data_IF_663558301197
#
_entry.id   IF_663558301197
#
_cell.length_a   1.000
_cell.length_b   1.000
_cell.length_c   1.000
_cell.angle_alpha   90.00
_cell.angle_beta   90.00
_cell.angle_gamma   90.00
#
_symmetry.space_group_name_H-M   'P 1'
#
loop_
_entity.id
_entity.type
_entity.pdbx_description
1 polymer ?
#
# COMPACT_ATOMS: atom_id res chain seq x y z
N UNK A 1 23.21 10.31 -21.42
CA UNK A 1 22.32 9.78 -21.25
C UNK A 1 22.45 8.67 -21.76
N UNK A 2 22.61 7.04 -21.21
CA UNK A 2 22.29 6.16 -21.85
C UNK A 2 21.21 5.61 -21.99
N UNK A 3 21.03 5.61 -23.58
CA UNK A 3 19.61 5.04 -23.74
C UNK A 3 19.65 3.83 -23.62
N UNK A 4 18.91 3.60 -22.44
CA UNK A 4 18.38 2.43 -21.74
C UNK A 4 16.74 2.04 -22.81
N UNK A 5 17.42 1.04 -24.13
CA UNK A 5 16.72 0.83 -24.59
C UNK A 5 15.77 0.62 -25.23
N UNK A 6 15.45 2.28 -25.58
CA UNK A 6 14.72 2.99 -26.51
C UNK A 6 13.54 3.59 -25.81
N UNK A 7 13.36 2.90 -24.52
CA UNK A 7 12.07 3.65 -24.19
C UNK A 7 12.88 4.15 -22.53
N UNK A 8 12.52 5.52 -22.42
CA UNK A 8 13.36 5.77 -20.99
C UNK A 8 11.86 5.22 -19.86
N UNK A 9 12.00 3.96 -18.61
CA UNK A 9 10.73 3.52 -18.29
C UNK A 9 10.23 4.17 -17.27
N UNK A 10 11.25 5.11 -16.42
CA UNK A 10 11.06 6.58 -15.44
C UNK A 10 10.88 8.18 -16.25
N UNK A 11 10.47 7.77 -17.43
CA UNK A 11 10.28 9.27 -18.22
C UNK A 11 11.11 10.21 -17.84
N UNK A 12 11.15 11.30 -17.33
CA UNK A 12 11.49 12.84 -17.32
C UNK A 12 12.04 12.40 -15.59
N UNK A 13 11.99 11.58 -15.00
CA UNK A 13 12.85 10.78 -13.74
C UNK A 13 13.51 10.21 -13.64
N UNK A 14 14.03 10.38 -12.89
CA UNK A 14 15.27 9.01 -12.39
C UNK A 14 15.15 8.53 -10.99
N UNK A 15 15.57 7.43 -10.37
CA UNK A 15 15.72 7.02 -9.15
C UNK A 15 16.64 7.91 -8.19
N UNK A 16 16.18 8.58 -6.80
CA UNK A 16 17.29 9.12 -6.08
C UNK A 16 17.99 7.84 -5.58
N UNK A 17 19.39 7.86 -5.73
CA UNK A 17 20.45 7.06 -4.74
C UNK A 17 20.28 7.02 -3.63
N UNK A 18 20.73 6.16 -3.08
CA UNK A 18 20.35 6.40 -1.18
C UNK A 18 19.74 6.61 -0.72
N UNK A 19 18.48 7.00 -1.38
CA UNK A 19 17.15 7.37 -0.55
C UNK A 19 16.11 6.54 -0.58
N UNK A 20 15.46 6.39 0.91
CA UNK A 20 15.93 6.90 2.08
C UNK A 20 17.03 6.46 2.70
N UNK A 21 18.05 6.93 3.44
CA UNK A 21 19.52 6.21 4.02
C UNK A 21 19.22 5.40 4.95
N UNK A 22 20.37 4.49 4.88
CA UNK A 22 19.95 2.89 5.36
C UNK A 22 19.58 3.16 7.22
N UNK A 23 18.80 2.41 7.21
CA UNK A 23 18.89 2.79 8.89
C UNK A 23 19.53 2.43 9.73
N UNK A 24 20.61 1.44 9.16
CA UNK A 24 21.93 0.81 9.68
C UNK A 24 22.60 1.73 9.84
N UNK A 25 22.60 3.62 9.57
CA UNK A 25 23.57 4.34 10.37
C UNK A 25 23.46 4.98 11.64
N UNK A 26 22.15 4.32 12.23
CA UNK A 26 21.27 4.84 13.25
C UNK A 26 22.17 4.34 14.37
N UNK A 27 22.46 4.95 15.75
CA UNK A 27 22.50 4.45 17.09
C UNK A 27 22.00 3.16 17.50
N UNK A 28 22.25 1.96 17.78
CA UNK A 28 21.02 0.85 18.09
C UNK A 28 20.51 0.36 16.86
N UNK A 29 20.14 0.99 15.45
CA UNK A 29 20.22 -0.21 14.23
C UNK A 29 21.18 -0.83 13.08
N UNK A 30 22.19 -0.53 13.98
CA UNK A 30 23.65 -1.40 13.12
C UNK A 30 23.31 -2.79 13.16
N UNK A 31 23.44 -3.32 11.66
CA UNK A 31 23.29 -4.59 11.29
C UNK A 31 21.88 -5.01 10.76
N UNK A 32 20.52 -4.00 10.84
CA UNK A 32 19.61 -3.68 10.47
C UNK A 32 18.98 -2.74 9.52
N UNK A 33 18.36 -3.17 8.70
CA UNK A 33 17.75 -2.63 7.11
C UNK A 33 16.17 -2.30 7.38
N UNK A 34 15.64 -1.25 6.18
CA UNK A 34 14.26 -1.04 6.14
C UNK A 34 13.91 -2.25 5.72
N UNK A 35 12.47 -2.39 6.54
CA UNK A 35 11.46 -3.78 6.03
C UNK A 35 10.74 -3.45 4.66
N UNK A 36 10.01 -4.05 4.69
CA UNK A 36 8.50 -4.41 3.39
C UNK A 36 7.61 -2.17 3.72
N UNK A 37 8.34 -1.50 2.36
CA UNK A 37 7.34 -0.22 3.00
C UNK A 37 6.11 -0.58 1.87
N UNK A 38 5.32 0.04 2.55
CA UNK A 38 3.49 -0.15 2.13
C UNK A 38 2.97 1.13 1.97
N UNK A 39 3.36 2.20 2.25
CA UNK A 39 3.03 3.60 2.01
C UNK A 39 3.90 4.84 2.24
N UNK A 40 3.81 5.36 1.36
CA UNK A 40 4.32 6.56 1.26
C UNK A 40 3.31 8.01 0.97
N UNK A 41 3.77 8.93 1.97
CA UNK A 41 3.07 10.81 1.33
C UNK A 41 3.57 11.61 2.12
N UNK A 42 4.06 12.48 0.65
CA UNK A 42 5.17 13.77 0.74
C UNK A 42 3.92 14.92 1.28
N UNK A 43 3.71 15.23 2.59
CA UNK A 43 3.44 16.56 2.91
C UNK A 43 4.44 17.45 2.31
N UNK A 44 5.89 17.92 2.61
CA UNK A 44 6.30 18.91 1.78
C UNK A 44 7.91 18.05 1.47
N UNK A 45 8.93 18.30 0.71
CA UNK A 45 10.13 17.84 -0.07
C UNK A 45 10.94 17.16 1.34
N UNK A 46 10.79 18.48 2.31
CA UNK A 46 11.57 17.64 3.91
C UNK A 46 10.92 16.96 5.30
N UNK A 47 9.06 16.44 4.28
CA UNK A 47 8.67 16.02 5.16
C UNK A 47 7.57 14.74 4.58
N UNK A 48 8.37 13.94 4.62
CA UNK A 48 8.03 12.50 3.79
C UNK A 48 7.55 11.51 4.68
N UNK A 49 6.27 11.08 4.93
CA UNK A 49 5.94 10.18 5.79
C UNK A 49 5.97 8.56 5.00
N UNK A 50 6.69 7.59 6.10
CA UNK A 50 7.20 6.46 5.21
C UNK A 50 6.41 4.80 6.49
N UNK A 51 4.93 4.27 5.91
CA UNK A 51 5.27 3.16 6.36
C UNK A 51 5.51 2.12 6.30
N UNK A 52 6.47 1.45 6.91
CA UNK A 52 6.67 -0.06 6.93
C UNK A 52 6.58 -0.91 7.82
N UNK A 53 6.69 -1.96 7.42
CA UNK A 53 6.45 -3.44 8.67
C UNK A 53 7.94 -3.44 9.05
N UNK A 54 8.49 -2.97 10.19
CA UNK A 54 9.81 -3.11 10.35
C UNK A 54 10.84 -3.34 10.31
N UNK A 55 12.14 -3.71 10.86
CA UNK A 55 13.23 -3.45 10.40
C UNK A 55 13.63 -5.30 10.13
N UNK A 56 14.42 -5.24 9.30
CA UNK A 56 14.97 -6.80 8.60
C UNK A 56 16.36 -6.80 9.48
N UNK A 57 17.08 -7.76 9.33
CA UNK A 57 18.42 -7.79 9.67
C UNK A 57 19.16 -7.54 8.14
N UNK A 58 20.41 -6.96 7.86
CA UNK A 58 20.87 -6.47 7.24
C UNK A 58 21.77 -7.65 6.50
N UNK A 59 21.10 -8.16 5.40
CA UNK A 59 22.06 -9.62 5.06
C UNK A 59 21.92 -9.17 3.33
N UNK A 60 23.45 -9.19 3.23
CA UNK A 60 24.08 -9.26 2.06
C UNK A 60 23.30 -9.81 0.88
N UNK A 61 22.48 -9.26 -0.19
CA UNK A 61 22.10 -10.37 -1.40
C UNK A 61 23.03 -10.75 -1.87
N UNK A 62 22.92 -12.23 -2.15
CA UNK A 62 23.50 -13.26 -3.07
C UNK A 62 23.60 -12.39 -4.34
N UNK A 63 24.75 -12.74 -5.30
CA UNK A 63 24.92 -12.30 -6.91
C UNK A 63 23.79 -13.19 -7.22
N UNK A 64 23.22 -12.52 -8.18
CA UNK A 64 22.28 -13.00 -9.37
C UNK A 64 23.08 -13.65 -10.87
N UNK A 65 22.88 -15.51 -10.31
CA UNK A 65 23.59 -16.18 -11.21
C UNK A 65 22.11 -16.92 -11.98
N UNK A 66 22.76 -17.48 -13.22
CA UNK A 66 22.40 -18.47 -13.75
C UNK A 66 22.72 -19.97 -13.21
N UNK A 67 21.58 -21.13 -12.93
CA UNK A 67 22.11 -22.67 -12.55
C UNK A 67 22.44 -23.09 -13.95
N UNK A 68 23.76 -23.53 -14.15
CA UNK A 68 23.69 -24.09 -14.95
C UNK A 68 23.07 -26.19 -15.07
N UNK A 69 22.93 -26.15 -16.19
CA UNK A 69 22.07 -27.67 -16.31
C UNK A 69 21.11 -27.98 -15.49
N UNK A 70 20.48 -27.01 -15.44
CA UNK A 70 19.01 -27.21 -14.82
C UNK A 70 18.08 -26.74 -16.11
N UNK A 71 17.86 -26.50 -16.96
CA UNK A 71 17.52 -26.11 -18.12
C UNK A 71 17.33 -24.24 -18.45
N UNK A 72 16.35 -24.67 -19.41
CA UNK A 72 16.54 -22.35 -19.56
C UNK A 72 16.20 -22.00 -18.04
N UNK A 73 17.20 -21.08 -17.88
CA UNK A 73 16.73 -19.94 -17.31
C UNK A 73 16.56 -20.12 -15.63
N UNK A 74 17.23 -21.01 -15.00
CA UNK A 74 16.97 -21.50 -13.38
C UNK A 74 17.67 -19.90 -13.08
N UNK A 75 17.32 -18.98 -12.37
CA UNK A 75 18.32 -18.02 -11.64
C UNK A 75 18.60 -18.22 -10.21
N UNK A 76 19.51 -17.85 -9.42
CA UNK A 76 20.06 -18.20 -8.02
C UNK A 76 19.63 -16.50 -7.48
N UNK A 77 19.12 -16.17 -6.48
CA UNK A 77 18.30 -16.70 -5.88
C UNK A 77 17.11 -16.82 -6.59
N UNK A 78 16.43 -18.25 -6.14
CA UNK A 78 14.92 -18.07 -7.42
C UNK A 78 14.11 -17.40 -6.48
N UNK A 79 13.35 -16.62 -7.62
CA UNK A 79 12.13 -15.77 -6.83
C UNK A 79 12.90 -13.99 -7.21
N UNK A 80 11.49 -13.02 -7.80
CA UNK A 80 11.82 -12.07 -7.55
C UNK A 80 12.78 -10.83 -6.96
N UNK A 81 12.44 -11.15 -5.14
CA UNK A 81 12.63 -10.51 -4.53
C UNK A 81 13.10 -11.23 -2.99
N UNK A 82 12.82 -12.31 -2.87
CA UNK A 82 12.68 -12.69 -1.37
C UNK A 82 13.25 -13.93 -1.51
N UNK A 83 13.49 -15.08 -1.95
CA UNK A 83 14.24 -16.34 -2.13
C UNK A 83 15.75 -16.68 -1.35
N UNK A 84 16.11 -15.16 -0.90
CA UNK A 84 17.19 -15.64 0.34
C UNK A 84 17.25 -14.77 1.31
N UNK A 85 16.03 -14.76 1.49
CA UNK A 85 15.08 -14.15 3.14
C UNK A 85 14.22 -15.29 3.40
N UNK A 86 13.92 -15.91 4.23
CA UNK A 86 12.71 -16.87 4.78
C UNK A 86 11.53 -16.09 5.10
N UNK A 87 11.81 -14.43 5.84
CA UNK A 87 10.93 -14.19 6.48
C UNK A 87 10.98 -12.73 6.18
N UNK A 88 10.15 -11.80 4.79
CA UNK A 88 10.62 -10.30 4.68
C UNK A 88 9.22 -9.59 4.94
N UNK A 89 8.53 -10.51 5.12
CA UNK A 89 7.03 -9.55 6.15
C UNK A 89 6.97 -9.83 7.71
N UNK A 90 7.20 -9.34 8.48
CA UNK A 90 7.39 -10.03 10.05
C UNK A 90 5.87 -9.26 10.19
N UNK A 91 5.48 -9.95 11.07
CA UNK A 91 4.30 -9.84 12.07
C UNK A 91 4.51 -9.56 13.16
N UNK A 92 3.50 -8.02 13.96
CA UNK A 92 3.98 -7.56 15.04
C UNK A 92 4.29 -8.53 16.11
N UNK A 93 3.67 -9.82 16.27
CA UNK A 93 4.18 -10.77 17.72
C UNK A 93 4.86 -11.48 17.07
N UNK A 94 5.08 -12.08 16.15
CA UNK A 94 5.60 -13.54 15.22
C UNK A 94 4.87 -14.34 15.54
N UNK A 95 3.55 -14.58 15.40
CA UNK A 95 2.84 -15.55 15.27
C UNK A 95 2.78 -15.99 13.95
N UNK A 96 2.58 -17.25 13.80
CA UNK A 96 1.75 -17.43 12.51
C UNK A 96 0.41 -16.64 11.97
N UNK A 97 0.41 -16.50 10.48
CA UNK A 97 -0.87 -15.36 10.26
C UNK A 97 -1.90 -16.22 10.56
N UNK A 98 -3.22 -15.38 11.32
CA UNK A 98 -4.29 -15.86 11.45
C UNK A 98 -4.82 -17.20 10.32
N UNK A 99 -5.79 -17.76 11.19
CA UNK A 99 -6.06 -18.62 10.38
C UNK A 99 -7.18 -18.79 9.41
N UNK A 100 -7.70 -17.17 9.58
CA UNK A 100 -8.83 -16.38 8.56
C UNK A 100 -7.92 -15.43 7.52
N UNK A 101 -6.69 -15.63 7.38
CA UNK A 101 -5.51 -15.36 6.29
C UNK A 101 -5.86 -16.40 4.95
N UNK A 102 -6.53 -17.73 5.46
CA UNK A 102 -6.56 -18.63 4.03
C UNK A 102 -7.26 -18.15 2.46
N UNK A 103 -7.91 -17.01 3.02
CA UNK A 103 -8.65 -16.83 1.95
C UNK A 103 -7.32 -15.12 1.21
N UNK A 104 -6.46 -15.02 1.85
CA UNK A 104 -5.75 -13.90 1.04
C UNK A 104 -4.29 -14.69 -0.12
N UNK A 105 -5.49 -15.17 -1.43
CA UNK A 105 -4.90 -15.32 -2.54
C UNK A 105 -3.13 -16.04 -2.48
N UNK A 106 -3.15 -16.77 -1.62
CA UNK A 106 -1.93 -17.31 -1.67
C UNK A 106 -0.30 -16.52 -1.13
N UNK A 107 -0.95 -15.71 -0.40
CA UNK A 107 0.09 -14.91 0.48
C UNK A 107 0.47 -15.21 1.73
N UNK A 108 -0.14 -16.61 2.28
CA UNK A 108 0.19 -16.70 3.73
C UNK A 108 1.34 -18.12 3.72
N UNK A 109 1.68 -18.11 2.61
CA UNK A 109 2.83 -19.16 2.51
C UNK A 109 3.92 -17.97 3.01
N UNK A 110 4.26 -16.62 3.26
CA UNK A 110 5.00 -16.12 3.54
C UNK A 110 5.22 -15.85 5.48
N UNK A 111 4.48 -16.57 6.06
CA UNK A 111 4.98 -15.60 7.64
C UNK A 111 4.76 -17.08 8.03
N UNK A 112 4.46 -18.31 7.91
CA UNK A 112 4.46 -19.19 8.41
C UNK A 112 5.97 -20.29 9.19
N UNK A 113 6.65 -19.70 8.78
CA UNK A 113 7.91 -20.78 8.57
C UNK A 113 8.67 -19.82 9.95
N UNK A 114 8.98 -20.39 11.13
CA UNK A 114 9.71 -19.86 12.12
C UNK A 114 10.28 -18.76 12.35
N UNK A 115 9.49 -17.40 11.69
CA UNK A 115 9.85 -15.97 12.41
C UNK A 115 10.33 -15.77 13.90
N UNK A 116 11.28 -15.72 13.98
CA UNK A 116 11.77 -15.28 15.92
C UNK A 116 12.07 -13.49 15.78
N UNK A 117 10.84 -12.95 16.59
CA UNK A 117 11.29 -11.85 16.84
C UNK A 117 12.40 -11.24 17.38
N UNK A 118 12.85 -10.10 17.16
CA UNK A 118 14.06 -9.59 17.51
C UNK A 118 15.59 -10.58 17.03
N UNK A 119 15.07 -11.33 15.79
CA UNK A 119 16.40 -11.78 15.15
C UNK A 119 15.98 -11.96 13.77
N UNK A 120 14.80 -12.16 13.22
CA UNK A 120 14.50 -12.35 12.06
C UNK A 120 13.59 -10.63 11.62
N UNK A 121 13.44 -10.40 12.02
CA UNK A 121 12.40 -9.04 12.61
C UNK A 121 12.72 -8.24 14.08
N UNK A 122 12.53 -6.69 13.58
CA UNK A 122 12.26 -6.42 14.81
C UNK A 122 10.66 -5.18 13.92
N UNK A 123 9.66 -5.13 15.04
CA UNK A 123 8.55 -4.60 14.76
C UNK A 123 8.73 -3.05 15.66
N UNK A 124 9.59 -2.18 14.92
CA UNK A 124 10.26 -0.82 15.05
C UNK A 124 10.57 0.09 13.96
N UNK A 125 9.85 1.02 14.36
CA UNK A 125 10.08 2.51 12.99
C UNK A 125 8.26 2.12 12.23
N UNK A 126 7.33 1.84 12.61
CA UNK A 126 6.65 1.15 11.65
C UNK A 126 5.97 2.84 10.88
N UNK A 127 6.07 4.02 11.65
CA UNK A 127 5.78 5.16 10.84
C UNK A 127 6.93 5.79 11.22
N UNK A 128 7.78 6.48 9.51
CA UNK A 128 8.50 7.24 9.85
C UNK A 128 8.43 8.83 9.30
N UNK A 129 9.32 9.50 9.80
CA UNK A 129 9.05 10.47 8.35
C UNK A 129 10.43 10.83 8.37
N UNK A 130 10.85 10.80 6.41
CA UNK A 130 12.36 11.30 5.74
C UNK A 130 11.89 12.46 5.26
N UNK A 131 13.39 13.21 5.54
CA UNK A 131 13.67 14.69 4.93
C UNK A 131 14.13 14.00 3.29
N UNK A 132 14.01 15.56 2.12
CA UNK A 132 14.62 15.08 0.86
C UNK A 132 16.00 14.58 0.80
N UNK A 133 16.83 14.59 1.85
CA UNK A 133 18.71 14.12 1.94
C UNK A 133 18.20 12.67 2.17
N UNK A 134 17.01 11.77 2.97
CA UNK A 134 16.88 10.50 3.03
C UNK A 134 17.20 10.60 4.62
N UNK A 135 17.15 11.73 5.35
CA UNK A 135 17.64 11.32 6.56
C UNK A 135 16.43 11.08 7.49
N UNK A 136 16.32 9.77 8.41
CA UNK A 136 14.95 9.93 9.61
C UNK A 136 15.13 11.10 10.27
N UNK A 137 14.29 11.96 10.14
CA UNK A 137 13.99 13.34 11.16
C UNK A 137 12.73 12.99 12.43
N UNK A 138 11.62 11.77 11.92
CA UNK A 138 10.84 11.47 12.68
C UNK A 138 10.15 10.01 13.02
N UNK A 139 10.37 9.43 13.85
CA UNK A 139 9.76 8.11 13.73
C UNK A 139 8.88 7.97 15.14
N UNK A 140 7.96 7.12 15.01
CA UNK A 140 6.68 7.18 16.03
C UNK A 140 6.35 6.06 16.55
N UNK A 141 7.68 5.87 17.55
CA UNK A 141 8.13 4.51 17.87
C UNK A 141 6.99 4.42 19.14
N UNK A 142 6.72 5.31 20.10
CA UNK A 142 5.42 4.93 20.63
C UNK A 142 4.34 4.22 20.39
N UNK A 143 3.97 4.57 19.07
CA UNK A 143 2.89 3.45 18.42
C UNK A 143 3.25 2.15 17.59
N UNK A 144 4.63 1.91 17.76
CA UNK A 144 4.76 0.40 17.07
C UNK A 144 4.27 -0.83 17.57
N UNK A 145 3.85 -0.52 18.69
CA UNK A 145 3.19 -2.03 19.18
C UNK A 145 1.63 -1.71 19.18
N UNK A 146 1.05 -0.87 18.48
CA UNK A 146 -0.28 -0.65 18.02
C UNK A 146 -0.42 -1.58 16.83
N UNK A 147 0.47 -1.19 15.86
CA UNK A 147 0.11 -1.78 14.68
C UNK A 147 0.53 -3.36 14.05
N UNK A 148 -0.66 -3.67 13.84
CA UNK A 148 -0.93 -4.84 13.23
C UNK A 148 -0.40 -5.48 11.65
N UNK A 149 -0.69 -4.44 10.90
CA UNK A 149 -0.13 -4.36 9.69
C UNK A 149 -0.81 -2.97 8.79
N UNK A 150 0.75 -2.28 8.99
CA UNK A 150 0.31 -0.79 8.71
C UNK A 150 0.10 -0.75 7.31
N UNK A 151 -0.52 -0.62 6.25
CA UNK A 151 -0.58 -0.31 4.59
C UNK A 151 -0.51 0.65 3.84
N UNK A 152 -1.36 1.75 4.41
CA UNK A 152 -1.29 3.17 3.85
C UNK A 152 -1.29 4.76 4.59
N UNK A 153 -0.62 5.78 4.15
CA UNK A 153 -0.78 6.66 4.94
C UNK A 153 -1.38 8.14 3.76
N UNK A 154 -2.36 8.79 4.51
CA UNK A 154 -2.87 9.63 3.69
C UNK A 154 -2.96 11.05 4.38
N UNK A 155 -3.26 12.33 3.95
CA UNK A 155 -3.04 13.53 4.37
C UNK A 155 -4.64 14.26 3.79
N UNK A 156 -5.63 14.39 4.46
CA UNK A 156 -6.68 15.15 3.85
C UNK A 156 -6.31 16.53 3.29
N UNK A 157 -6.45 16.81 2.15
CA UNK A 157 -5.82 18.31 1.64
C UNK A 157 -6.65 19.32 2.21
N UNK A 158 -8.19 18.70 2.64
CA UNK A 158 -8.75 20.00 3.27
C UNK A 158 -8.98 19.63 4.91
N UNK A 159 -8.05 19.21 5.32
CA UNK A 159 -8.09 19.37 6.70
C UNK A 159 -6.79 20.46 7.15
N UNK A 160 -7.44 21.83 7.64
CA UNK A 160 -6.57 22.55 8.22
C UNK A 160 -5.25 21.82 8.71
N UNK A 161 -5.63 21.93 9.93
CA UNK A 161 -4.49 20.72 11.25
C UNK A 161 -3.73 19.69 10.40
N UNK A 162 -3.92 19.36 8.85
CA UNK A 162 -3.37 18.27 8.26
C UNK A 162 -2.90 17.09 9.10
N UNK A 163 -4.17 16.16 9.56
CA UNK A 163 -4.07 15.08 10.38
C UNK A 163 -3.56 14.23 9.48
N UNK A 164 -2.89 13.16 10.12
CA UNK A 164 -2.24 11.96 9.80
C UNK A 164 -3.22 10.79 9.74
N UNK A 165 -3.85 10.22 8.23
CA UNK A 165 -4.19 9.12 8.67
C UNK A 165 -3.92 7.85 7.97
N UNK A 166 -3.78 7.18 8.57
CA UNK A 166 -2.90 5.30 8.51
C UNK A 166 -4.26 4.35 8.38
N UNK A 167 -3.72 3.76 7.58
CA UNK A 167 -4.70 2.63 7.72
C UNK A 167 -3.76 1.40 7.80
N UNK A 168 -4.87 0.67 9.03
CA UNK A 168 -4.00 -0.98 9.19
C UNK A 168 -5.22 -1.74 9.08
N UNK A 169 -4.47 -2.66 7.82
CA UNK A 169 -5.49 -3.76 6.66
C UNK A 169 -5.60 -4.43 7.96
N UNK A 170 -4.77 -5.22 8.98
CA UNK A 170 -4.82 -6.40 9.62
C UNK A 170 -5.72 -6.32 10.81
N UNK A 171 -5.75 -4.55 11.35
CA UNK A 171 -5.95 -4.08 12.60
C UNK A 171 -7.50 -4.13 11.98
N UNK A 172 -7.98 -4.13 10.53
CA UNK A 172 -9.50 -3.98 10.46
C UNK A 172 -10.08 -2.53 10.37
N UNK A 173 -9.01 -1.11 10.51
CA UNK A 173 -9.01 0.01 11.24
C UNK A 173 -8.33 1.07 10.30
N UNK A 174 -8.69 2.18 10.65
CA UNK A 174 -8.01 3.35 9.93
C UNK A 174 -8.21 4.52 11.36
N UNK A 175 -7.10 4.75 11.24
CA UNK A 175 -6.31 6.23 12.47
C UNK A 175 -6.08 7.39 11.94
N UNK A 176 -6.73 8.32 12.42
CA UNK A 176 -6.33 9.71 12.08
C UNK A 176 -5.16 10.23 13.37
N UNK A 177 -4.33 10.60 13.15
CA UNK A 177 -3.46 11.06 14.15
C UNK A 177 -3.65 12.80 13.87
N UNK A 178 -2.77 13.47 14.94
CA UNK A 178 -2.33 14.99 15.46
C UNK A 178 -0.94 14.55 14.00
N UNK A 179 -1.48 16.04 13.75
CA UNK A 179 -0.09 15.93 12.36
C UNK A 179 1.75 15.67 13.13
N UNK A 180 1.70 16.23 14.83
CA UNK A 180 3.09 15.58 15.16
C UNK A 180 2.95 14.43 15.37
N UNK A 181 2.07 13.58 15.04
CA UNK A 181 2.02 11.84 15.98
C UNK A 181 1.93 11.60 17.63
N UNK A 182 1.44 12.38 17.92
CA UNK A 182 1.10 12.87 19.64
C UNK A 182 0.03 12.14 20.16
N UNK A 183 -1.18 12.00 19.34
CA UNK A 183 -2.36 11.60 19.23
C UNK A 183 -3.09 10.96 18.82
N UNK A 184 -3.75 10.12 18.87
CA UNK A 184 -5.09 9.44 17.79
C UNK A 184 -6.07 10.53 18.22
N UNK A 185 -6.53 11.11 16.95
CA UNK A 185 -7.71 11.70 16.90
C UNK A 185 -9.45 11.13 16.67
N UNK A 186 -9.19 10.40 15.73
CA UNK A 186 -10.71 9.43 15.22
C UNK A 186 -9.78 8.41 15.34
N UNK A 187 -10.89 7.04 15.07
CA UNK A 187 -10.62 6.04 14.30
C UNK A 187 -11.95 5.49 13.60
N UNK A 188 -11.54 4.90 12.57
CA UNK A 188 -13.09 4.60 11.85
C UNK A 188 -12.60 2.96 11.62
N UNK A 189 -13.69 2.47 11.89
CA UNK A 189 -14.01 1.03 11.98
C UNK A 189 -13.88 0.43 13.49
N UNK A 190 -13.60 -0.63 14.09
CA UNK A 190 -13.31 -1.01 15.13
C UNK A 190 -11.95 -2.10 15.17
N UNK A 191 -11.12 -1.56 16.02
CA UNK A 191 -9.83 -2.20 15.74
C UNK A 191 -9.63 -3.67 16.31
N UNK A 192 -9.35 -4.48 15.27
CA UNK A 192 -9.32 -6.31 15.29
C UNK A 192 -9.86 -6.87 15.54
N UNK A 193 -11.60 -6.39 14.97
CA UNK A 193 -12.56 -6.42 14.79
C UNK A 193 -13.31 -6.60 13.08
N UNK A 194 -12.94 -7.80 12.34
CA UNK A 194 -13.41 -7.40 11.05
C UNK A 194 -15.28 -7.50 10.82
N UNK A 195 -15.54 -6.37 9.77
CA UNK A 195 -17.05 -6.94 9.52
C UNK A 195 -17.35 -6.47 7.90
N UNK A 196 -19.04 -6.05 8.02
CA UNK A 196 -19.41 -6.00 6.59
C UNK A 196 -20.48 -5.07 6.70
N UNK A 197 -20.89 -4.31 8.07
CA UNK A 197 -21.77 -3.24 8.34
C UNK A 197 -20.77 -1.90 8.34
N UNK A 198 -21.77 -0.93 8.66
CA UNK A 198 -21.69 0.19 8.06
C UNK A 198 -19.68 0.85 9.30
N UNK A 199 -20.11 0.26 10.48
CA UNK A 199 -19.01 0.66 11.65
C UNK A 199 -17.56 -0.46 11.21
N UNK A 200 -18.00 -1.13 10.37
CA UNK A 200 -16.68 -2.79 10.45
C UNK A 200 -16.01 -2.41 8.70
N UNK A 201 -14.86 -2.94 8.69
CA UNK A 201 -13.85 -3.04 7.58
C UNK A 201 -13.55 -4.63 7.61
N UNK A 202 -13.16 -5.03 6.28
CA UNK A 202 -12.30 -6.26 6.79
C UNK A 202 -11.38 -6.02 5.89
N UNK A 203 -9.85 -6.13 6.40
CA UNK A 203 -9.02 -5.62 5.48
C UNK A 203 -9.23 -4.20 4.59
N UNK A 204 -9.02 -3.03 4.91
CA UNK A 204 -9.17 -1.61 3.92
C UNK A 204 -7.98 -1.46 3.51
N UNK A 205 -7.59 -0.73 2.50
CA UNK A 205 -6.04 -0.59 2.02
C UNK A 205 -5.86 0.63 1.45
N UNK A 206 -6.39 1.46 1.26
CA UNK A 206 -6.69 2.56 0.61
C UNK A 206 -7.77 3.72 0.76
N UNK A 207 -6.93 5.31 1.06
CA UNK A 207 -8.12 6.18 1.17
C UNK A 207 -7.80 7.18 0.09
N UNK A 208 -8.87 8.02 -0.37
CA UNK A 208 -9.31 9.05 -1.01
C UNK A 208 -10.21 10.15 -0.34
N UNK A 209 -10.08 11.73 -0.53
CA UNK A 209 -10.65 12.78 0.25
C UNK A 209 -10.88 13.85 -0.72
N UNK A 210 -12.24 14.08 -0.72
CA UNK A 210 -13.47 15.15 -1.15
C UNK A 210 -13.33 16.21 -0.27
N UNK A 211 -13.97 17.82 -0.79
CA UNK A 211 -13.99 18.42 0.29
C UNK A 211 -15.02 18.10 1.19
N UNK A 212 -16.11 17.55 0.91
CA UNK A 212 -16.93 16.94 2.11
C UNK A 212 -17.10 15.35 2.40
N UNK A 213 -16.44 14.47 2.02
CA UNK A 213 -16.12 13.15 1.93
C UNK A 213 -14.85 12.29 2.15
N UNK A 214 -14.76 11.26 3.12
CA UNK A 214 -13.88 10.46 3.21
C UNK A 214 -14.15 9.00 2.31
N UNK A 215 -13.31 8.39 1.12
CA UNK A 215 -13.82 7.40 0.62
C UNK A 215 -12.15 6.26 1.44
N UNK A 216 -13.21 5.26 1.40
CA UNK A 216 -11.96 3.72 1.82
C UNK A 216 -12.35 2.97 1.03
N UNK A 217 -11.06 2.36 0.46
CA UNK A 217 -11.00 1.45 -0.27
C UNK A 217 -11.24 0.03 1.33
N UNK A 218 -12.26 -0.41 1.14
CA UNK A 218 -12.51 -1.72 1.90
C UNK A 218 -12.40 -3.51 0.69
N UNK A 219 -10.80 -3.72 0.46
CA UNK A 219 -11.16 -4.39 -0.67
C UNK A 219 -10.52 -5.61 -0.54
N UNK A 220 -9.64 -6.35 0.03
CA UNK A 220 -8.79 -7.55 0.27
C UNK A 220 -10.06 -8.51 0.77
N UNK A 221 -10.80 -8.20 1.65
CA UNK A 221 -11.49 -9.31 1.64
C UNK A 221 -13.01 -8.57 1.50
N UNK A 222 -13.72 -7.67 2.00
CA UNK A 222 -15.01 -6.50 1.50
C UNK A 222 -14.48 -6.64 0.19
N UNK A 223 -15.54 -6.47 -0.78
CA UNK A 223 -15.49 -5.57 -1.92
C UNK A 223 -16.13 -4.52 -2.67
N UNK A 224 -16.01 -3.71 -2.06
CA UNK A 224 -16.69 -2.59 -1.50
C UNK A 224 -15.85 -0.85 -1.46
N UNK A 225 -16.23 0.04 -2.04
CA UNK A 225 -15.68 1.33 -1.34
C UNK A 225 -16.72 2.49 -0.32
N UNK A 226 -16.59 2.49 0.65
CA UNK A 226 -17.16 3.52 1.25
C UNK A 226 -17.00 4.35 1.63
N UNK A 227 -18.02 5.47 2.04
CA UNK A 227 -18.22 6.80 1.57
C UNK A 227 -18.61 6.93 3.37
N UNK A 228 -17.86 8.05 4.17
CA UNK A 228 -17.82 8.92 5.54
C UNK A 228 -18.13 10.35 5.38
N UNK A 229 -18.62 11.28 6.01
CA UNK A 229 -18.04 12.56 6.06
C UNK A 229 -17.11 12.49 6.56
N UNK A 230 -16.65 14.23 7.07
CA UNK A 230 -15.33 14.53 8.05
C UNK A 230 -15.14 14.04 9.04
N UNK A 231 -16.24 13.57 9.60
CA UNK A 231 -16.53 13.44 11.63
C UNK A 231 -16.69 12.06 11.56
N UNK A 232 -16.48 11.52 10.37
CA UNK A 232 -16.81 9.52 10.48
C UNK A 232 -18.03 8.95 10.18
N UNK A 233 -18.84 9.58 10.03
CA UNK A 233 -20.49 8.95 10.23
C UNK A 233 -20.56 8.46 8.61
N UNK A 234 -21.25 7.56 8.65
CA UNK A 234 -21.42 6.54 7.60
C UNK A 234 -22.26 7.39 6.22
N UNK A 235 -22.34 7.18 5.66
CA UNK A 235 -22.70 7.75 3.89
C UNK A 235 -23.54 6.88 3.68
N UNK A 236 -22.64 6.45 2.63
CA UNK A 236 -22.99 5.31 1.74
C UNK A 236 -22.12 4.54 1.34
N UNK A 237 -21.94 3.46 0.29
CA UNK A 237 -21.21 2.42 -0.18
C UNK A 237 -21.57 1.57 -1.39
N UNK A 238 -20.61 1.23 -2.40
CA UNK A 238 -20.98 0.63 -3.45
C UNK A 238 -19.90 -0.49 -3.37
N UNK A 239 -20.24 -1.73 -4.76
CA UNK A 239 -19.51 -2.68 -4.63
C UNK A 239 -19.73 -4.16 -4.08
N UNK A 240 -19.66 -4.96 -4.76
CA UNK A 240 -19.47 -6.45 -4.69
C UNK A 240 -18.48 -7.28 -5.02
N UNK A 241 -18.61 -8.30 -4.35
CA UNK A 241 -17.00 -9.33 -5.00
C UNK A 241 -17.67 -9.92 -6.57
N UNK A 242 -16.57 -9.63 -7.39
CA UNK A 242 -16.36 -10.24 -8.59
C UNK A 242 -16.30 -11.57 -8.43
N UNK A 243 -16.26 -12.20 -9.71
CA UNK A 243 -16.18 -13.85 -10.02
C UNK A 243 -14.47 -13.76 -11.21
N UNK A 244 -13.12 -14.76 -10.24
CA UNK A 244 -12.23 -14.72 -11.11
C UNK A 244 -12.34 -15.46 -12.08
N UNK A 245 -11.29 -15.66 -13.33
CA UNK A 245 -10.47 -14.26 -13.30
C UNK A 245 -11.45 -13.86 -14.69
N UNK A 246 -11.18 -12.11 -14.81
CA UNK A 246 -11.73 -10.88 -15.48
C UNK A 246 -13.54 -10.98 -15.66
N UNK A 247 -14.06 -10.83 -14.46
CA UNK A 247 -15.19 -10.05 -13.88
C UNK A 247 -15.02 -8.77 -14.91
N UNK A 248 -15.98 -8.53 -15.80
CA UNK A 248 -16.27 -6.99 -16.80
C UNK A 248 -17.29 -6.02 -15.73
N UNK A 249 -18.22 -6.75 -15.16
CA UNK A 249 -19.56 -6.11 -14.82
C UNK A 249 -19.31 -4.95 -13.81
N UNK A 250 -19.71 -3.60 -14.04
CA UNK A 250 -19.34 -2.49 -13.35
C UNK A 250 -19.74 -2.91 -12.18
N UNK A 251 -18.99 -2.02 -10.54
CA UNK A 251 -19.22 -2.31 -9.59
C UNK A 251 -18.76 -3.30 -9.08
N UNK A 252 -18.35 -4.52 -9.54
CA UNK A 252 -17.81 -6.39 -9.39
C UNK A 252 -16.36 -5.83 -9.26
N UNK A 253 -16.13 -6.36 -7.69
CA UNK A 253 -14.37 -6.19 -7.71
C UNK A 253 -14.06 -7.27 -7.00
N UNK A 254 -12.30 -7.39 -7.91
CA UNK A 254 -11.70 -8.32 -6.91
C UNK A 254 -10.89 -7.90 -6.53
N UNK A 255 -10.39 -7.98 -5.13
CA UNK A 255 -9.02 -7.40 -4.27
C UNK A 255 -9.17 -5.90 -4.96
N UNK A 256 -10.05 -5.08 -4.79
CA UNK A 256 -10.00 -3.70 -4.74
C UNK A 256 -9.03 -2.97 -3.85
N UNK A 257 -8.64 -2.33 -4.42
CA UNK A 257 -6.81 -1.86 -3.48
C UNK A 257 -6.95 -0.33 -3.68
N UNK A 258 -6.24 0.10 -5.06
CA UNK A 258 -5.84 1.63 -5.12
C UNK A 258 -7.32 2.83 -5.02
N UNK A 259 -7.25 3.89 -4.54
CA UNK A 259 -8.28 4.98 -4.47
C UNK A 259 -8.31 6.36 -4.92
N UNK A 260 -8.27 6.88 -5.81
CA UNK A 260 -8.26 8.41 -5.27
C UNK A 260 -9.20 9.23 -6.36
N UNK A 261 -9.37 10.73 -6.21
CA UNK A 261 -10.21 11.52 -6.67
C UNK A 261 -10.07 12.27 -7.44
N UNK A 262 -10.20 12.68 -8.80
CA UNK A 262 -9.93 14.08 -9.72
C UNK A 262 -10.70 14.63 -9.18
N UNK A 263 -10.10 15.96 -7.92
CA UNK A 263 -11.09 17.23 -7.89
C UNK A 263 -11.51 18.02 -8.75
N UNK A 264 -11.18 18.03 -9.87
CA UNK A 264 -11.51 18.64 -10.74
C UNK A 264 -12.95 18.30 -11.20
N UNK A 265 -12.96 16.86 -11.57
CA UNK A 265 -14.04 16.61 -12.10
C UNK A 265 -15.17 15.76 -10.93
N UNK A 266 -14.71 15.42 -9.63
CA UNK A 266 -15.33 14.99 -8.54
C UNK A 266 -14.87 13.25 -8.96
N UNK A 267 -13.93 12.46 -10.25
CA UNK A 267 -14.65 11.27 -10.51
C UNK A 267 -13.45 10.64 -9.60
N UNK A 268 -13.87 9.37 -9.02
CA UNK A 268 -13.73 8.11 -8.26
C UNK A 268 -12.73 7.19 -8.69
N UNK A 269 -11.73 7.19 -8.66
CA UNK A 269 -10.87 6.10 -9.45
C UNK A 269 -10.54 4.85 -8.55
N UNK A 270 -10.78 3.92 -9.10
CA UNK A 270 -10.69 2.72 -8.14
C UNK A 270 -10.02 1.58 -8.36
N UNK A 271 -9.03 1.20 -8.54
CA UNK A 271 -8.05 -0.13 -8.78
C UNK A 271 -8.72 -1.49 -8.60
N UNK A 272 -8.92 -1.96 -9.38
CA UNK A 272 -9.56 -3.30 -9.29
C UNK A 272 -8.49 -4.36 -9.33
N UNK A 273 -8.12 -4.86 -8.45
CA UNK A 273 -6.69 -4.97 -8.88
C UNK A 273 -6.16 -6.41 -9.20
N UNK A 274 -7.30 -7.69 -9.16
CA UNK A 274 -7.12 -8.61 -9.28
C UNK A 274 -7.61 -8.98 -10.96
N UNK A 275 -8.24 -8.23 -11.30
CA UNK A 275 -9.17 -8.04 -12.73
C UNK A 275 -8.40 -6.79 -13.73
N UNK A 276 -7.21 -6.62 -13.24
CA UNK A 276 -6.20 -5.52 -13.67
C UNK A 276 -7.09 -4.38 -14.41
N UNK A 277 -8.11 -3.78 -14.21
CA UNK A 277 -8.23 -2.50 -14.35
C UNK A 277 -9.04 -1.43 -13.58
N UNK A 278 -9.16 -0.64 -13.86
CA UNK A 278 -9.59 1.12 -13.34
C UNK A 278 -10.87 0.70 -13.43
N UNK A 279 -12.43 1.13 -12.44
CA UNK A 279 -12.91 1.46 -12.45
C UNK A 279 -13.27 2.72 -11.66
N UNK A 280 -14.32 3.73 -12.59
CA UNK A 280 -14.65 5.35 -12.42
C UNK A 280 -15.71 5.53 -12.11
N UNK A 281 -16.10 6.22 -11.11
CA UNK A 281 -17.46 6.43 -10.45
C UNK A 281 -17.42 7.62 -10.18
N UNK A 282 -18.69 8.26 -10.46
CA UNK A 282 -19.17 9.60 -9.23
C UNK A 282 -19.14 9.29 -7.81
N UNK A 283 -19.03 10.34 -6.95
CA UNK A 283 -18.89 9.92 -5.54
C UNK A 283 -20.39 9.94 -5.06
N UNK A 284 -21.39 9.66 -5.89
CA UNK A 284 -22.63 8.53 -5.11
C UNK A 284 -22.65 7.26 -5.76
N UNK A 285 -20.79 6.79 -6.01
CA UNK A 285 -20.88 5.43 -6.58
C UNK A 285 -21.84 4.87 -8.32
N UNK A 286 -22.23 5.92 -8.65
CA UNK A 286 -22.49 5.66 -9.68
C UNK A 286 -21.57 5.28 -10.83
N UNK A 287 -21.41 4.19 -11.35
CA UNK A 287 -20.32 3.93 -12.83
C UNK A 287 -20.56 4.89 -13.90
N UNK A 288 -19.15 5.14 -14.20
CA UNK A 288 -19.30 6.40 -15.20
C UNK A 288 -18.32 5.23 -16.55
N UNK A 289 -17.31 4.63 -15.88
CA UNK A 289 -16.64 4.21 -17.08
C UNK A 289 -15.34 3.36 -16.05
N UNK A 290 -14.44 2.26 -17.25
CA UNK A 290 -13.83 1.40 -16.73
C UNK A 290 -12.68 0.85 -17.98
N UNK A 291 -11.68 0.47 -17.82
CA UNK A 291 -10.47 0.57 -18.74
C UNK A 291 -9.22 -1.05 -18.00
N UNK A 292 -8.81 -1.83 -18.94
CA UNK A 292 -8.18 -2.33 -18.71
C UNK A 292 -6.55 -2.13 -18.63
N UNK A 293 -5.80 -2.04 -17.85
CA UNK A 293 -4.59 -1.72 -17.64
C UNK A 293 -3.51 -2.29 -18.45
N UNK A 294 -3.72 -3.98 -18.25
CA UNK A 294 -2.40 -4.73 -19.27
C UNK A 294 -3.34 -5.68 -18.94
N UNK A 295 -2.65 -6.53 -19.95
CA UNK A 295 -2.45 -8.76 -19.39
C UNK A 295 -1.45 -9.19 -18.67
N UNK A 296 -2.10 -10.07 -18.11
CA UNK A 296 -1.17 -11.16 -17.12
C UNK A 296 -0.05 -10.96 -17.08
N UNK A 297 1.32 -10.67 -16.43
CA UNK A 297 0.61 -10.36 -14.93
C UNK A 297 1.01 -9.72 -14.35
N UNK A 298 -0.12 -8.54 -14.79
CA UNK A 298 -0.44 -7.19 -15.26
C UNK A 298 -1.24 -7.15 -13.34
N UNK A 299 -0.61 -6.21 -12.27
CA UNK A 299 -1.46 -6.21 -10.96
C UNK A 299 -1.31 -4.76 -10.62
N UNK A 300 -2.75 -4.29 -11.13
CA UNK A 300 -2.68 -2.97 -10.79
C UNK A 300 -2.92 -2.19 -8.91
N UNK A 301 -1.71 -2.16 -8.20
CA UNK A 301 -1.81 -2.05 -6.92
C UNK A 301 -2.47 -0.81 -6.20
N UNK A 302 -1.92 0.68 -6.94
CA UNK A 302 -1.80 1.32 -6.41
C UNK A 302 -2.42 2.64 -7.68
N UNK A 303 -3.19 4.08 -7.58
CA UNK A 303 -3.47 4.78 -8.50
C UNK A 303 -3.16 6.14 -7.49
N UNK A 304 -2.42 7.19 -8.07
CA UNK A 304 -2.99 8.55 -7.86
C UNK A 304 -3.48 9.24 -9.40
N UNK A 305 -4.09 10.00 -8.76
CA UNK A 305 -4.77 11.48 -9.75
C UNK A 305 -4.03 12.62 -9.32
N UNK A 306 -2.85 13.04 -10.57
CA UNK A 306 -2.03 14.30 -10.37
C UNK A 306 -1.76 14.85 -12.05
N UNK A 307 -1.97 16.02 -11.25
CA UNK A 307 -1.54 16.79 -12.83
C UNK A 307 -2.48 16.68 -13.92
N UNK A 308 -3.60 16.18 -13.56
CA UNK A 308 -4.72 16.08 -14.90
C UNK A 308 -4.65 14.74 -15.30
N UNK A 309 -3.50 13.82 -14.81
CA UNK A 309 -3.70 12.34 -15.60
C UNK A 309 -3.70 11.23 -14.25
N UNK A 310 -3.99 9.74 -14.83
CA UNK A 310 -3.90 8.59 -13.55
C UNK A 310 -2.35 8.32 -13.56
N UNK A 311 -2.08 7.75 -12.59
CA UNK A 311 -0.66 7.51 -12.66
C UNK A 311 -1.10 6.34 -12.05
N UNK A 312 -1.08 4.89 -12.34
CA UNK A 312 -1.18 3.27 -11.85
C UNK A 312 0.26 2.81 -11.72
N UNK A 313 0.27 2.51 -10.69
CA UNK A 313 1.42 1.26 -10.62
C UNK A 313 0.90 -0.25 -10.50
N UNK A 314 1.70 -0.88 -11.54
CA UNK A 314 1.53 -2.01 -12.28
C UNK A 314 2.87 -3.12 -11.61
N UNK A 315 2.51 -3.60 -10.32
CA UNK A 315 3.49 -4.36 -9.24
C UNK A 315 3.60 -5.76 -10.21
N UNK A 316 2.73 -6.27 -11.03
CA UNK A 316 2.82 -7.46 -11.73
C UNK A 316 4.29 -7.21 -13.17
N UNK A 317 3.81 -5.78 -13.37
CA UNK A 317 5.44 -5.92 -14.38
C UNK A 317 6.01 -4.49 -14.06
N UNK A 318 6.13 -4.70 -12.74
CA UNK A 318 7.08 -3.47 -12.48
C UNK A 318 6.95 -1.94 -13.35
N UNK A 319 6.00 -1.37 -13.57
CA UNK A 319 5.91 -0.33 -14.66
C UNK A 319 5.08 0.78 -13.75
N UNK A 320 5.21 2.12 -14.02
CA UNK A 320 4.18 2.57 -13.98
C UNK A 320 3.56 3.15 -15.53
N UNK A 321 2.00 3.05 -15.21
CA UNK A 321 1.32 3.71 -16.48
C UNK A 321 0.88 5.14 -16.29
N UNK A 322 0.45 5.85 -17.36
CA UNK A 322 -0.37 7.03 -17.09
C UNK A 322 -1.12 7.12 -17.97
N UNK A 323 -2.32 7.39 -17.44
CA UNK A 323 -3.27 7.79 -18.27
C UNK A 323 -4.31 9.04 -18.11
N UNK A 324 -4.28 9.61 -19.61
CA UNK A 324 -5.00 10.84 -19.27
C UNK A 324 -6.63 10.78 -19.87
N UNK A 325 -7.50 11.05 -18.55
CA UNK A 325 -8.86 10.93 -18.48
C UNK A 325 -9.58 11.45 -19.91
N UNK A 326 -10.18 10.77 -20.39
CA UNK A 326 -10.99 10.75 -21.56
C UNK A 326 -10.16 10.50 -23.06
N UNK A 327 -8.70 9.72 -22.93
CA UNK A 327 -8.09 8.85 -23.97
C UNK A 327 -8.76 7.49 -24.30
#
# INVERSE_FOLDING_TARGET
VSEKGGQDPFGPYEPAPDWPKDISTLPGSEGWTWGAIQGIFAESADRIFVIQRGVLPKIDRPEIRFVEDQGTRLLFPVGRNYAWRNNTMPWRDGTQASPDHNNDHGWNLWGSAGYVRGVDARWEHCVVVIDREGNLVESWKQWDSMWVKPHAVHVNPYDPDKHIWIVDDFAHAIYKFSNDGSEIVQTLGVPNEPGQDENHFARPTFMAFSEDAIFVADGYVNSRVMKFDHDGNYLLQWGQEGTLPDDTRPGYFNALHGIDIDLDSGRVYVSDRMNNRIQVFDQDGKFLDQWRVGEPPSDVQYLIVANGAVWIMDAGTTTAHIMLPGQ
#
